data_IF_465394912260
#
_entry.id   IF_465394912260
#
_cell.length_a   1.000
_cell.length_b   1.000
_cell.length_c   1.000
_cell.angle_alpha   90.00
_cell.angle_beta   90.00
_cell.angle_gamma   90.00
#
_symmetry.space_group_name_H-M   'P 1'
#
loop_
_entity.id
_entity.type
_entity.pdbx_description
1 polymer ?
#
# COMPACT_ATOMS: atom_id res chain seq x y z
N UNK A 1 11.38 -10.81 13.93
CA UNK A 1 11.86 -11.11 12.50
C UNK A 1 11.31 -9.89 11.66
N UNK A 2 9.85 -9.65 11.66
CA UNK A 2 8.42 -8.69 10.84
C UNK A 2 9.79 -7.40 10.48
N UNK A 3 9.96 -6.41 12.08
CA UNK A 3 9.91 -5.48 11.93
C UNK A 3 11.72 -5.12 11.45
N UNK A 4 12.73 -6.32 11.28
CA UNK A 4 13.91 -6.24 10.68
C UNK A 4 14.13 -6.28 8.84
N UNK A 5 12.78 -7.09 8.30
CA UNK A 5 12.63 -7.18 7.12
C UNK A 5 11.74 -5.87 6.59
N UNK A 6 10.86 -5.46 7.50
CA UNK A 6 10.04 -4.07 6.89
C UNK A 6 11.35 -3.00 6.77
N UNK A 7 11.97 -2.69 8.08
CA UNK A 7 13.23 -1.82 7.94
C UNK A 7 14.30 -2.29 7.03
N UNK A 8 14.58 -3.22 6.41
CA UNK A 8 15.41 -3.47 5.88
C UNK A 8 14.61 -3.01 4.44
N UNK A 9 13.23 -2.94 3.76
CA UNK A 9 12.85 -2.76 2.50
C UNK A 9 12.86 -1.11 2.53
N UNK A 10 12.24 -0.41 3.91
CA UNK A 10 12.72 0.91 4.01
C UNK A 10 13.41 1.49 3.67
N UNK A 11 14.44 0.84 3.92
CA UNK A 11 15.82 1.28 3.89
C UNK A 11 16.74 1.39 2.21
N UNK A 12 16.28 0.03 1.88
CA UNK A 12 16.67 -0.08 0.72
C UNK A 12 16.01 0.80 -0.50
N UNK A 13 14.95 0.96 -0.20
CA UNK A 13 14.03 1.69 -1.00
C UNK A 13 14.20 3.66 -0.68
N UNK A 14 14.76 3.67 0.16
CA UNK A 14 15.21 5.43 0.60
C UNK A 14 13.61 5.94 1.52
N UNK A 15 13.27 5.11 1.60
CA UNK A 15 11.51 5.54 2.15
C UNK A 15 11.88 6.09 3.49
N UNK A 16 11.76 7.30 4.17
CA UNK A 16 11.56 7.78 5.12
C UNK A 16 10.54 6.86 6.52
N UNK A 17 11.37 6.56 7.79
CA UNK A 17 10.87 5.67 8.53
C UNK A 17 9.16 6.21 9.46
N UNK A 18 9.12 7.43 8.76
CA UNK A 18 7.59 8.06 9.59
C UNK A 18 7.13 8.08 8.35
N UNK A 19 7.59 7.73 7.03
CA UNK A 19 6.18 6.67 6.53
C UNK A 19 5.12 5.75 7.06
N UNK A 20 5.57 4.96 7.97
CA UNK A 20 5.12 4.10 8.91
C UNK A 20 3.74 5.03 9.74
N UNK A 21 3.79 6.39 9.67
CA UNK A 21 2.85 6.82 9.95
C UNK A 21 1.54 7.71 9.14
N UNK A 22 1.61 6.85 7.72
CA UNK A 22 0.55 6.93 7.14
C UNK A 22 -0.66 6.54 7.59
N UNK A 23 -2.04 6.96 6.96
CA UNK A 23 -3.18 6.29 7.28
C UNK A 23 -3.06 5.13 6.58
N UNK A 24 -2.17 4.92 6.08
CA UNK A 24 -2.01 3.80 4.47
C UNK A 24 -1.61 2.37 5.05
N UNK A 25 -0.72 2.67 6.00
CA UNK A 25 0.36 1.97 6.52
C UNK A 25 -0.19 1.33 7.71
N UNK A 26 -1.14 1.03 8.30
CA UNK A 26 -2.10 -0.24 8.85
C UNK A 26 -2.89 -1.16 8.11
N UNK A 27 -3.98 -0.33 7.26
CA UNK A 27 -4.29 -1.13 6.50
C UNK A 27 -4.10 -1.76 5.29
N UNK A 28 -2.83 -1.44 4.78
CA UNK A 28 -1.81 -2.52 4.00
C UNK A 28 -1.47 -3.40 4.67
N UNK A 29 -0.85 -3.16 6.21
CA UNK A 29 -0.10 -4.49 6.99
C UNK A 29 -1.45 -5.45 6.96
N UNK A 30 -2.84 -5.32 7.45
CA UNK A 30 -3.73 -5.57 7.74
C UNK A 30 -4.58 -6.24 6.39
N UNK A 31 -4.20 -6.13 5.39
CA UNK A 31 -4.59 -6.69 3.84
C UNK A 31 -3.62 -7.68 3.57
N UNK A 32 -2.43 -7.65 3.96
CA UNK A 32 -1.22 -8.53 3.96
C UNK A 32 -1.36 -9.58 4.70
N UNK A 33 -1.80 -9.14 5.99
CA UNK A 33 -2.28 -10.29 7.21
C UNK A 33 -3.18 -11.32 6.70
N UNK A 34 -4.41 -10.35 5.98
CA UNK A 34 -5.55 -11.67 5.78
C UNK A 34 -5.46 -12.04 4.27
N UNK A 35 -4.53 -11.56 3.81
CA UNK A 35 -4.06 -12.54 2.32
C UNK A 35 -3.93 -13.74 2.70
N UNK A 36 -2.86 -14.24 3.74
CA UNK A 36 -2.35 -15.02 4.19
C UNK A 36 -1.10 -15.29 3.81
N UNK A 37 -0.37 -17.02 3.78
CA UNK A 37 1.16 -17.23 3.07
C UNK A 37 1.43 -17.59 2.24
N UNK A 38 -0.08 -17.72 1.28
CA UNK A 38 -0.04 -18.43 -0.28
C UNK A 38 -0.13 -17.43 -1.22
N UNK A 39 -0.05 -15.89 -0.78
CA UNK A 39 -0.33 -14.59 -1.72
C UNK A 39 1.03 -14.17 -2.07
N UNK A 40 0.94 -14.39 -3.37
CA UNK A 40 2.02 -14.18 -3.91
C UNK A 40 1.85 -12.34 -3.76
N UNK A 41 3.18 -11.79 -3.94
CA UNK A 41 2.83 -10.31 -3.68
C UNK A 41 3.03 -9.77 -5.50
N UNK A 42 2.30 -8.54 -4.86
CA UNK A 42 1.74 -7.99 -6.63
C UNK A 42 3.08 -7.58 -7.35
N UNK A 43 3.05 -7.62 -8.37
CA UNK A 43 4.10 -7.29 -9.36
C UNK A 43 4.32 -5.36 -9.46
N UNK A 44 5.14 -4.98 -9.71
CA UNK A 44 5.33 -3.52 -10.04
C UNK A 44 4.51 -3.34 -10.95
N UNK A 45 4.26 -3.83 -12.13
CA UNK A 45 2.94 -3.43 -13.37
C UNK A 45 1.64 -3.88 -12.88
N UNK A 46 1.49 -4.69 -11.80
CA UNK A 46 -0.28 -4.57 -11.44
C UNK A 46 0.00 -3.60 -10.26
N UNK A 47 0.71 -3.47 -9.35
CA UNK A 47 0.92 -1.80 -8.35
C UNK A 47 0.93 -0.69 -9.50
N UNK A 48 1.00 -0.46 -10.31
CA UNK A 48 1.24 0.83 -11.23
C UNK A 48 -0.31 1.03 -12.54
N UNK A 49 -0.98 -0.73 -12.33
CA UNK A 49 -2.32 -0.11 -13.05
C UNK A 49 -3.38 -0.13 -12.12
N UNK A 50 -3.66 -0.83 -11.05
CA UNK A 50 -4.46 -0.73 -10.57
C UNK A 50 -4.89 -0.12 -9.43
N UNK A 51 -3.47 0.49 -9.00
CA UNK A 51 -3.98 1.32 -7.85
C UNK A 51 -4.29 2.90 -8.61
N UNK A 52 -4.22 2.74 -9.70
CA UNK A 52 -4.14 4.29 -10.31
C UNK A 52 -5.43 4.28 -10.80
N UNK A 53 -6.52 3.35 -11.18
CA UNK A 53 -7.66 3.13 -11.64
C UNK A 53 -8.55 2.98 -10.39
N UNK A 54 -7.98 2.38 -8.87
CA UNK A 54 -8.82 2.57 -8.03
C UNK A 54 -8.68 3.98 -6.94
N UNK A 55 -7.39 4.34 -7.12
CA UNK A 55 -7.19 6.32 -7.30
C UNK A 55 -7.87 7.24 -8.00
N UNK A 56 -8.20 6.85 -8.98
CA UNK A 56 -9.10 7.27 -9.59
C UNK A 56 -10.39 7.20 -9.61
N UNK A 57 -11.32 5.93 -9.64
CA UNK A 57 -12.45 5.99 -8.45
C UNK A 57 -12.46 6.17 -7.63
N UNK A 58 -11.53 6.62 -6.52
CA UNK A 58 -12.09 6.94 -5.39
C UNK A 58 -12.22 8.21 -5.33
N UNK A 59 -11.03 9.02 -6.24
CA UNK A 59 -11.38 10.85 -6.15
C UNK A 59 -12.46 11.48 -6.71
N UNK A 60 -12.89 10.26 -8.45
CA UNK A 60 -13.75 10.56 -8.87
C UNK A 60 -15.09 10.65 -7.89
N UNK A 61 -15.43 9.66 -7.26
CA UNK A 61 -16.53 9.79 -6.23
C UNK A 61 -16.54 10.76 -5.36
N UNK A 62 -15.30 11.22 -4.73
CA UNK A 62 -15.50 12.52 -3.79
C UNK A 62 -15.69 13.87 -4.67
N UNK A 63 -15.48 13.87 -5.52
CA UNK A 63 -15.94 14.82 -6.39
C UNK A 63 -17.19 14.89 -6.72
N UNK A 64 -17.83 13.85 -7.06
CA UNK A 64 -19.23 13.87 -7.30
C UNK A 64 -20.16 14.13 -5.96
N UNK A 65 -19.95 13.42 -4.53
CA UNK A 65 -20.22 14.09 -3.78
C UNK A 65 -20.20 14.97 -3.21
N UNK A 66 -19.58 16.06 -3.69
CA UNK A 66 -18.88 17.46 -3.64
C UNK A 66 -19.74 18.92 -4.89
N UNK A 67 -20.82 17.75 -5.54
CA UNK A 67 -21.31 19.00 -6.50
C UNK A 67 -22.60 18.84 -6.21
#
# INVERSE_FOLDING_TARGET
MLRRYVGKWFYDKRIPFDAANSPYFPPMVSAIQRAGPEVKPPMAYELSGSILDEEVDEVTKWIEEYK
#
